data_IF_493533858233
#
_entry.id   IF_493533858233
#
_cell.length_a   1.000
_cell.length_b   1.000
_cell.length_c   1.000
_cell.angle_alpha   90.00
_cell.angle_beta   90.00
_cell.angle_gamma   90.00
#
_symmetry.space_group_name_H-M   'P 1'
#
loop_
_entity.id
_entity.type
_entity.pdbx_description
1 polymer ?
#
# COMPACT_ATOMS: atom_id res chain seq x y z
N UNK A 1 -3.49 -20.99 -3.64
CA UNK A 1 -2.99 -19.58 -3.16
C UNK A 1 -1.80 -19.56 -2.62
N UNK A 2 -0.82 -18.92 -3.76
CA UNK A 2 0.65 -18.53 -2.74
C UNK A 2 0.69 -17.12 -2.40
N UNK A 3 0.61 -16.60 -1.01
CA UNK A 3 0.48 -15.41 -0.03
C UNK A 3 2.11 -14.93 -0.11
N UNK A 4 2.19 -13.64 -0.93
CA UNK A 4 3.62 -13.32 -1.36
C UNK A 4 3.80 -12.48 0.07
N UNK A 5 4.99 -12.50 0.15
CA UNK A 5 5.41 -11.55 1.66
C UNK A 5 5.44 -9.95 1.25
N UNK A 6 5.52 -9.47 2.47
CA UNK A 6 5.74 -8.20 2.36
C UNK A 6 7.27 -7.75 1.98
N UNK A 7 7.06 -6.32 1.17
CA UNK A 7 8.41 -5.77 1.63
C UNK A 7 8.02 -4.95 3.32
N UNK A 8 8.99 -5.55 3.68
CA UNK A 8 9.78 -4.51 5.05
C UNK A 8 11.19 -4.61 5.30
N UNK A 9 11.60 -3.17 5.24
CA UNK A 9 13.24 -3.34 5.48
C UNK A 9 13.15 -2.98 6.59
N UNK A 10 14.56 -3.92 7.30
CA UNK A 10 15.10 -3.71 8.27
C UNK A 10 15.11 -2.79 9.28
N UNK A 11 15.17 -1.94 8.61
CA UNK A 11 15.38 -0.10 9.73
C UNK A 11 13.85 0.48 9.36
N UNK A 12 12.76 -0.59 9.18
CA UNK A 12 11.04 0.18 9.20
C UNK A 12 10.64 0.50 10.33
N UNK A 13 11.07 -0.23 11.16
CA UNK A 13 11.06 0.09 12.79
C UNK A 13 11.11 1.02 13.69
N UNK A 14 12.70 0.95 13.38
CA UNK A 14 13.11 2.30 13.70
C UNK A 14 13.22 3.75 12.77
N UNK A 15 13.40 3.57 11.61
CA UNK A 15 13.40 4.95 10.71
C UNK A 15 11.66 4.83 9.87
N UNK A 16 10.79 5.58 10.33
CA UNK A 16 9.57 5.92 9.36
C UNK A 16 10.04 7.33 8.47
N UNK A 17 8.94 7.81 8.16
CA UNK A 17 9.34 9.27 7.23
C UNK A 17 8.63 10.65 8.62
N UNK A 18 9.11 11.21 8.28
CA UNK A 18 9.29 11.87 10.02
C UNK A 18 8.70 11.71 11.20
N UNK A 19 9.18 10.66 11.29
CA UNK A 19 8.92 10.01 12.70
C UNK A 19 8.11 8.93 12.50
N UNK A 20 6.91 8.85 11.35
CA UNK A 20 5.85 8.11 11.24
C UNK A 20 6.13 6.56 10.70
N UNK A 21 5.93 5.35 11.07
CA UNK A 21 5.40 4.16 10.39
C UNK A 21 4.87 4.09 9.51
N UNK A 22 5.01 4.09 8.26
CA UNK A 22 4.58 4.22 6.72
C UNK A 22 4.01 2.80 6.18
N UNK A 23 3.13 2.65 6.00
CA UNK A 23 2.68 1.54 5.12
C UNK A 23 2.10 1.96 3.75
N UNK A 24 1.93 1.49 2.23
CA UNK A 24 2.31 1.84 0.91
C UNK A 24 1.28 0.53 0.39
N UNK A 25 0.19 0.49 -0.02
CA UNK A 25 -0.77 -0.52 -0.69
C UNK A 25 -1.32 -0.58 -1.93
N UNK A 26 -0.44 -1.28 -2.79
CA UNK A 26 -0.62 -1.44 -4.07
C UNK A 26 -1.86 -2.69 -4.67
N UNK A 27 -2.46 -2.82 -5.33
CA UNK A 27 -3.20 -3.86 -5.66
C UNK A 27 -2.98 -5.11 -6.05
N UNK A 28 -2.17 -6.09 -6.45
CA UNK A 28 -1.87 -6.84 -7.05
C UNK A 28 -0.79 -6.93 -8.07
N UNK A 29 -0.05 -8.30 -8.30
CA UNK A 29 1.17 -8.43 -9.34
C UNK A 29 -0.01 -9.01 -10.80
N UNK A 30 0.56 -8.78 -11.85
CA UNK A 30 0.19 -9.34 -12.57
C UNK A 30 1.98 -10.03 -13.57
N UNK A 31 1.89 -11.53 -13.46
CA UNK A 31 2.91 -11.80 -14.27
C UNK A 31 2.79 -12.78 -15.61
N UNK A 32 3.74 -13.07 -16.49
CA UNK A 32 3.51 -14.31 -16.97
C UNK A 32 4.57 -15.59 -16.34
N UNK A 33 5.02 -15.30 -15.38
CA UNK A 33 5.87 -16.52 -14.55
C UNK A 33 5.13 -17.05 -13.90
N UNK A 34 5.77 -18.13 -13.02
CA UNK A 34 5.08 -18.89 -11.88
C UNK A 34 4.91 -18.10 -10.59
N UNK A 35 3.92 -18.09 -9.93
CA UNK A 35 3.47 -17.37 -8.79
C UNK A 35 4.65 -17.91 -7.60
N UNK A 36 4.87 -17.33 -6.94
CA UNK A 36 6.43 -17.32 -5.88
C UNK A 36 5.85 -16.38 -4.70
N UNK A 37 5.96 -16.97 -3.14
CA UNK A 37 5.87 -16.09 -2.40
C UNK A 37 7.01 -14.68 -2.11
N UNK A 38 7.83 -14.76 -2.94
CA UNK A 38 9.14 -13.55 -2.95
C UNK A 38 8.93 -12.82 -4.00
N UNK A 39 7.58 -12.70 -4.57
CA UNK A 39 6.95 -11.95 -5.60
C UNK A 39 7.54 -10.17 -5.53
N UNK A 40 6.71 -9.53 -4.54
CA UNK A 40 6.65 -8.38 -3.90
C UNK A 40 8.19 -7.99 -3.67
N UNK A 41 8.89 -8.68 -2.62
CA UNK A 41 10.16 -8.49 -2.06
C UNK A 41 11.16 -8.44 -3.73
N UNK A 42 10.78 -9.57 -4.22
CA UNK A 42 11.96 -9.22 -5.80
C UNK A 42 11.86 -8.23 -6.62
N UNK A 43 10.25 -7.92 -6.50
CA UNK A 43 9.91 -6.66 -7.79
C UNK A 43 10.64 -5.17 -6.63
N UNK A 44 10.68 -5.40 -5.37
CA UNK A 44 11.22 -4.15 -4.79
C UNK A 44 12.74 -4.32 -4.99
N UNK A 45 13.10 -5.24 -4.24
CA UNK A 45 14.64 -5.08 -4.79
C UNK A 45 14.95 -4.61 -6.21
N UNK A 46 14.35 -4.87 -7.25
CA UNK A 46 14.72 -4.58 -8.49
C UNK A 46 14.69 -2.97 -8.86
N UNK A 47 13.29 -2.96 -8.27
CA UNK A 47 13.29 -0.96 -8.26
C UNK A 47 14.36 -0.48 -7.38
N UNK A 48 14.39 -1.22 -5.83
CA UNK A 48 15.74 -0.12 -5.40
C UNK A 48 16.97 -0.32 -6.50
N UNK A 49 17.39 -1.28 -6.85
CA UNK A 49 19.01 -1.58 -7.42
C UNK A 49 18.57 -0.64 -9.18
N UNK A 50 17.48 -0.06 -9.36
CA UNK A 50 17.21 0.44 -10.91
C UNK A 50 17.12 -0.65 -12.03
N UNK A 51 16.92 -1.84 -11.75
CA UNK A 51 16.49 -2.59 -12.20
C UNK A 51 15.73 -2.36 -13.31
N UNK A 52 14.51 -2.03 -12.66
CA UNK A 52 13.08 -1.95 -12.87
C UNK A 52 12.85 -0.04 -13.06
N UNK A 53 13.63 0.59 -13.83
CA UNK A 53 13.28 2.08 -13.80
C UNK A 53 12.11 2.49 -14.56
N UNK A 54 11.27 1.73 -14.92
CA UNK A 54 10.34 2.20 -15.88
C UNK A 54 8.57 1.88 -15.39
N UNK A 55 8.88 1.29 -13.90
CA UNK A 55 7.46 0.98 -13.89
C UNK A 55 6.98 2.67 -12.49
N UNK A 56 5.96 3.03 -13.26
CA UNK A 56 4.99 4.48 -12.88
C UNK A 56 4.61 4.32 -11.80
N UNK A 57 4.05 3.59 -11.02
CA UNK A 57 3.84 3.11 -9.74
C UNK A 57 4.67 3.52 -8.57
N UNK A 58 5.59 2.73 -8.58
CA UNK A 58 7.12 2.88 -8.01
C UNK A 58 8.09 4.37 -8.00
N UNK A 59 8.21 4.89 -9.07
CA UNK A 59 8.60 6.46 -9.56
C UNK A 59 7.88 7.26 -8.97
N UNK A 60 6.65 7.43 -9.44
CA UNK A 60 5.82 8.07 -8.70
C UNK A 60 5.49 8.50 -7.52
N UNK A 61 5.07 7.46 -6.84
CA UNK A 61 4.91 7.33 -5.26
C UNK A 61 5.83 8.45 -4.10
N UNK A 62 7.09 8.09 -4.16
CA UNK A 62 8.40 8.61 -3.81
C UNK A 62 7.97 10.35 -3.87
N UNK A 63 7.98 10.63 -5.40
CA UNK A 63 7.65 12.08 -4.94
C UNK A 63 6.52 12.53 -4.86
N UNK A 64 5.16 11.78 -4.36
CA UNK A 64 4.28 12.23 -3.63
C UNK A 64 4.15 12.74 -1.81
N UNK A 65 5.66 11.81 -1.57
CA UNK A 65 5.77 12.45 -0.06
C UNK A 65 6.93 13.41 -0.43
N UNK A 66 7.48 13.96 -1.67
CA UNK A 66 8.22 14.76 -1.79
C UNK A 66 10.19 14.58 -1.42
N UNK A 67 9.90 13.20 -1.67
CA UNK A 67 11.51 12.13 -1.51
C UNK A 67 11.78 12.28 -3.40
N UNK A 68 13.04 12.52 -3.84
CA UNK A 68 13.59 12.72 -4.86
C UNK A 68 14.27 10.80 -5.06
N UNK A 69 15.38 10.65 -3.47
CA UNK A 69 15.63 9.80 -3.29
C UNK A 69 14.34 8.45 -3.55
N UNK A 70 14.62 7.73 -4.52
CA UNK A 70 13.78 6.51 -4.85
C UNK A 70 14.33 5.35 -3.95
N UNK A 71 15.18 5.09 -4.08
CA UNK A 71 15.88 3.67 -2.93
C UNK A 71 16.14 3.96 -1.31
N UNK A 72 16.38 5.20 -1.16
CA UNK A 72 15.72 5.68 0.39
C UNK A 72 14.60 5.52 0.44
N UNK A 73 13.49 6.60 -0.06
CA UNK A 73 12.23 5.92 0.23
C UNK A 73 11.65 4.54 0.65
N UNK A 74 12.08 3.94 -0.66
CA UNK A 74 11.27 2.25 -0.80
C UNK A 74 11.83 1.51 0.64
N UNK A 75 13.34 2.02 1.05
CA UNK A 75 13.99 1.73 2.08
C UNK A 75 13.74 2.40 3.40
N UNK A 76 12.37 2.91 3.49
CA UNK A 76 11.74 3.48 4.68
C UNK A 76 10.85 2.99 4.90
N UNK A 77 9.65 2.94 4.22
CA UNK A 77 8.20 2.12 3.93
C UNK A 77 8.28 0.71 4.19
N UNK A 78 7.21 0.12 4.69
CA UNK A 78 6.07 -1.26 4.80
C UNK A 78 5.26 -0.80 2.89
N UNK A 79 5.62 -1.83 2.12
CA UNK A 79 4.89 -2.41 0.88
C UNK A 79 4.62 -3.53 0.95
N UNK A 80 3.14 -3.78 0.49
CA UNK A 80 2.41 -4.69 -0.05
C UNK A 80 1.22 -4.43 -1.09
N UNK A 81 1.00 -5.52 -1.58
CA UNK A 81 -0.12 -5.38 -2.50
C UNK A 81 -1.55 -6.29 -1.85
N UNK A 82 -2.74 -5.37 -1.60
CA UNK A 82 -3.77 -6.15 -1.20
C UNK A 82 -3.83 -7.52 -1.71
N UNK A 83 -4.16 -7.47 -3.02
CA UNK A 83 -4.38 -9.15 -3.12
C UNK A 83 -2.78 -10.21 -3.38
N UNK A 84 -2.94 -11.19 -2.56
CA UNK A 84 -1.72 -11.84 -1.62
C UNK A 84 -1.02 -12.47 -2.71
N UNK A 85 -2.22 -12.31 -4.18
CA UNK A 85 -0.77 -13.69 -4.79
C UNK A 85 -1.21 -13.05 -6.59
N UNK A 86 -0.66 -13.22 -7.67
CA UNK A 86 -0.75 -13.11 -9.00
C UNK A 86 -2.41 -13.14 -9.44
N UNK A 87 -2.44 -12.61 -10.24
CA UNK A 87 -4.08 -12.13 -10.41
C UNK A 87 -4.81 -12.73 -11.80
N UNK A 88 -3.43 -12.77 -12.61
CA UNK A 88 -3.35 -13.07 -13.79
C UNK A 88 -1.57 -12.81 -14.86
N UNK A 89 -2.03 -13.15 -16.26
CA UNK A 89 -1.16 -12.76 -17.28
C UNK A 89 -0.60 -11.25 -17.10
N UNK A 90 0.82 -11.13 -17.15
CA UNK A 90 0.89 -9.82 -17.59
C UNK A 90 -0.33 -8.71 -18.64
N UNK A 91 -0.59 -9.38 -19.77
CA UNK A 91 -1.65 -8.77 -20.34
C UNK A 91 -3.07 -8.58 -19.80
N UNK A 92 -3.23 -9.25 -18.29
CA UNK A 92 -4.48 -9.01 -17.88
C UNK A 92 -4.27 -7.81 -16.40
N UNK A 93 -3.38 -6.68 -17.16
CA UNK A 93 -3.25 -5.77 -15.98
C UNK A 93 -4.60 -5.18 -15.14
N UNK A 94 -5.32 -5.17 -15.56
CA UNK A 94 -7.02 -4.55 -15.39
C UNK A 94 -7.75 -5.88 -14.66
N UNK A 95 -7.50 -7.13 -14.24
CA UNK A 95 -7.96 -8.57 -13.27
C UNK A 95 -7.63 -7.60 -12.05
N UNK A 96 -9.06 -7.69 -11.14
CA UNK A 96 -9.23 -7.22 -9.70
C UNK A 96 -9.33 -8.51 -9.00
N UNK A 97 -8.74 -9.93 -9.52
CA UNK A 97 -8.79 -11.10 -8.38
C UNK A 97 -9.96 -11.77 -8.16
N UNK A 98 -9.84 -12.84 -8.08
CA UNK A 98 -11.08 -13.76 -7.70
C UNK A 98 -11.83 -13.72 -6.08
N UNK A 99 -12.94 -13.89 -6.03
CA UNK A 99 -13.72 -13.79 -4.81
C UNK A 99 -12.65 -14.19 -3.84
N UNK A 100 -12.26 -15.67 -3.96
CA UNK A 100 -11.20 -16.24 -2.77
C UNK A 100 -9.74 -14.78 -2.62
N UNK A 101 -9.06 -14.58 -3.65
CA UNK A 101 -8.17 -13.46 -4.04
C UNK A 101 -8.57 -12.37 -3.37
N UNK A 102 -9.46 -12.18 -2.88
CA UNK A 102 -9.92 -10.92 -2.75
C UNK A 102 -10.65 -11.25 -1.19
N UNK A 103 -10.77 -12.03 -0.70
CA UNK A 103 -11.35 -12.25 0.91
C UNK A 103 -9.67 -12.78 1.52
N UNK A 104 -8.99 -13.01 0.80
CA UNK A 104 -7.53 -13.43 1.47
C UNK A 104 -6.81 -12.33 1.87
N UNK A 105 -6.92 -11.48 0.85
CA UNK A 105 -6.60 -9.87 0.61
C UNK A 105 -6.83 -9.17 2.18
N UNK A 106 -8.14 -9.15 2.04
CA UNK A 106 -9.30 -8.44 3.29
C UNK A 106 -7.85 -9.11 4.71
N UNK A 107 -8.24 -10.30 4.70
CA UNK A 107 -7.50 -10.75 6.07
C UNK A 107 -6.32 -10.50 6.30
N UNK A 108 -5.56 -10.36 5.03
CA UNK A 108 -4.09 -10.37 5.31
C UNK A 108 -3.95 -8.70 5.09
N UNK A 109 -4.24 -7.56 4.96
CA UNK A 109 -4.64 -6.23 5.49
C UNK A 109 -4.66 -6.10 7.38
N UNK A 110 -5.79 -7.15 8.03
CA UNK A 110 -5.50 -6.66 9.36
C UNK A 110 -4.32 -7.98 9.94
N UNK A 111 -4.14 -8.51 9.22
CA UNK A 111 -2.59 -9.24 10.11
C UNK A 111 -1.53 -8.44 10.18
N UNK A 112 -1.22 -7.59 8.33
CA UNK A 112 -0.28 -6.85 8.50
C UNK A 112 -0.28 -5.69 9.43
N UNK A 113 -1.70 -4.82 9.61
CA UNK A 113 -1.57 -3.44 10.60
C UNK A 113 -1.56 -4.14 12.07
N UNK A 114 -1.79 -5.40 12.62
CA UNK A 114 -1.33 -5.86 13.48
C UNK A 114 -0.28 -6.18 13.82
N UNK A 115 0.49 -6.62 12.94
CA UNK A 115 2.04 -7.63 12.98
C UNK A 115 2.76 -5.82 13.19
N UNK A 116 3.13 -5.24 11.75
CA UNK A 116 3.92 -4.12 11.50
C UNK A 116 3.32 -2.52 12.61
N UNK A 117 1.77 -2.06 12.91
CA UNK A 117 1.51 -1.45 13.57
C UNK A 117 2.12 -0.25 13.19
N UNK A 118 1.78 0.26 11.24
CA UNK A 118 1.97 1.83 10.64
C UNK A 118 1.13 2.31 11.32
N UNK A 119 1.69 3.89 11.77
CA UNK A 119 0.57 5.01 12.05
C UNK A 119 0.17 5.15 10.93
N UNK A 120 0.19 5.53 9.62
CA UNK A 120 -0.75 5.70 8.48
C UNK A 120 -0.01 4.73 7.33
N UNK A 121 -1.16 4.22 6.61
CA UNK A 121 -1.36 3.87 5.69
C UNK A 121 -2.17 4.36 4.68
N UNK A 122 -1.23 4.25 3.11
CA UNK A 122 -1.63 4.87 1.94
C UNK A 122 -2.27 3.78 0.69
N UNK A 123 -3.12 3.66 0.14
CA UNK A 123 -4.17 2.32 -0.52
C UNK A 123 -3.94 2.96 -2.00
N UNK A 124 -2.83 3.25 -2.63
CA UNK A 124 -2.91 3.42 -4.43
C UNK A 124 -3.20 2.57 -5.45
N UNK A 125 -4.98 2.42 -4.92
CA UNK A 125 -5.51 1.80 -6.10
C UNK A 125 -7.14 2.07 -6.55
N UNK A 126 -7.45 1.72 -7.47
CA UNK A 126 -8.61 2.64 -7.75
C UNK A 126 -10.12 1.92 -7.71
N UNK A 127 -9.96 0.16 -7.66
CA UNK A 127 -10.86 -0.25 -6.84
C UNK A 127 -10.55 -0.88 -5.67
N UNK A 128 -9.10 -0.86 -5.03
CA UNK A 128 -9.19 -1.93 -4.15
C UNK A 128 -9.71 -1.14 -2.58
N UNK A 129 -9.66 -0.03 -2.37
CA UNK A 129 -10.06 0.94 -1.25
C UNK A 129 -11.54 0.24 -1.25
N UNK A 130 -11.96 0.35 -1.70
CA UNK A 130 -13.61 -0.29 -1.33
C UNK A 130 -13.63 -1.73 -1.33
N UNK A 131 -12.78 -2.55 -1.07
CA UNK A 131 -12.74 -4.05 -1.29
C UNK A 131 -11.55 -3.99 0.01
N UNK A 132 -11.52 -3.03 0.69
CA UNK A 132 -10.09 -3.35 1.88
C UNK A 132 -11.09 -3.66 3.11
N UNK A 133 -10.72 -4.18 4.20
CA UNK A 133 -11.36 -4.19 5.42
C UNK A 133 -12.37 -3.13 5.95
N UNK A 134 -13.35 -3.58 6.69
CA UNK A 134 -14.11 -2.27 7.04
C UNK A 134 -13.62 -1.14 7.63
N UNK A 135 -13.52 0.16 7.52
CA UNK A 135 -12.82 0.79 8.95
C UNK A 135 -13.52 1.57 9.80
N UNK A 136 -13.11 2.04 10.87
CA UNK A 136 -14.22 2.48 12.10
C UNK A 136 -15.35 3.40 11.96
N UNK A 137 -14.78 4.30 10.55
CA UNK A 137 -16.45 4.99 9.83
C UNK A 137 -17.13 4.12 9.30
N UNK A 138 -16.81 3.35 8.52
CA UNK A 138 -17.53 2.73 7.87
C UNK A 138 -18.45 1.53 8.81
N UNK A 139 -18.35 1.16 9.96
CA UNK A 139 -18.04 0.83 11.40
C UNK A 139 -19.57 1.33 11.84
N UNK A 140 -19.72 3.15 11.41
CA UNK A 140 -19.75 3.86 12.08
C UNK A 140 -19.58 4.23 13.26
N UNK A 141 -19.03 3.52 14.17
CA UNK A 141 -17.87 3.64 15.37
C UNK A 141 -17.16 5.13 15.73
N UNK A 142 -17.31 6.26 14.19
CA UNK A 142 -16.85 7.25 14.50
C UNK A 142 -17.26 7.71 13.22
N UNK A 143 -17.43 9.18 13.05
CA UNK A 143 -17.85 10.03 12.06
C UNK A 143 -16.61 10.47 11.68
N UNK A 144 -17.23 10.19 9.88
CA UNK A 144 -15.70 10.59 8.66
C UNK A 144 -15.14 11.91 9.10
N UNK A 145 -13.91 12.43 9.10
CA UNK A 145 -13.40 13.62 9.05
C UNK A 145 -13.15 14.09 7.54
N UNK A 146 -14.20 15.10 7.21
CA UNK A 146 -13.99 15.60 6.16
C UNK A 146 -13.10 17.28 6.53
N UNK A 147 -12.53 17.77 5.34
CA UNK A 147 -12.65 17.35 3.90
C UNK A 147 -11.88 16.62 3.51
N UNK A 148 -10.54 15.76 4.25
CA UNK A 148 -9.79 14.77 3.69
C UNK A 148 -10.11 13.35 3.59
N UNK A 149 -11.23 13.27 4.34
CA UNK A 149 -11.65 11.62 3.88
C UNK A 149 -10.87 10.64 4.06
N UNK A 150 -10.25 10.40 5.12
CA UNK A 150 -9.16 9.81 5.55
C UNK A 150 -9.85 8.65 7.30
N UNK A 151 -9.28 7.78 7.16
CA UNK A 151 -10.36 6.67 7.61
C UNK A 151 -9.45 6.27 9.09
N UNK A 152 -10.11 5.60 9.96
CA UNK A 152 -9.28 4.66 10.63
C UNK A 152 -9.62 3.04 10.95
N UNK A 153 -8.01 2.17 10.64
CA UNK A 153 -8.16 1.21 11.36
C UNK A 153 -7.58 0.97 12.63
N UNK A 154 -8.23 -0.02 13.38
CA UNK A 154 -8.15 -0.13 14.34
C UNK A 154 -6.49 -1.78 14.52
N UNK A 155 -5.56 -2.02 14.83
CA UNK A 155 -5.04 -3.04 15.07
C UNK A 155 -5.50 -3.79 16.52
N UNK A 156 -5.80 -5.16 17.03
CA UNK A 156 -6.02 -6.13 17.92
C UNK A 156 -5.74 -5.60 18.92
N UNK A 157 -3.99 -4.84 18.97
CA UNK A 157 -3.58 -4.05 20.17
C UNK A 157 -4.16 -3.06 20.76
N UNK A 158 -5.28 -2.06 19.70
CA UNK A 158 -5.82 -1.10 19.83
C UNK A 158 -5.33 0.28 19.42
N UNK A 159 -3.50 0.01 18.86
CA UNK A 159 -3.11 0.94 17.82
C UNK A 159 -4.04 1.53 16.57
N UNK A 160 -3.99 2.75 16.24
CA UNK A 160 -4.45 3.48 15.14
C UNK A 160 -3.69 3.83 14.32
N UNK A 161 -4.27 3.37 13.10
CA UNK A 161 -3.92 3.37 11.83
C UNK A 161 -4.82 4.30 10.74
N UNK A 162 -4.09 5.88 10.70
CA UNK A 162 -4.80 6.52 9.75
C UNK A 162 -4.87 6.06 8.05
N UNK A 163 -5.99 5.77 7.51
CA UNK A 163 -5.81 5.67 5.97
C UNK A 163 -6.32 6.50 5.50
N UNK A 164 -5.61 6.61 3.79
CA UNK A 164 -6.43 7.13 2.56
C UNK A 164 -6.10 6.12 1.41
N UNK A 165 -7.82 5.98 0.76
CA UNK A 165 -7.61 5.36 -0.46
C UNK A 165 -7.51 7.02 -1.55
N UNK A 166 -6.61 6.38 -2.57
CA UNK A 166 -5.58 7.37 -3.20
C UNK A 166 -6.07 6.90 -4.64
N UNK A 167 -6.45 7.23 -5.74
CA UNK A 167 -5.92 6.71 -7.19
C UNK A 167 -4.64 6.23 -7.39
N UNK A 168 -4.57 5.25 -8.40
CA UNK A 168 -3.32 4.62 -8.81
C UNK A 168 -2.58 5.83 -9.94
N UNK A 169 -1.29 5.70 -9.47
CA UNK A 169 -0.17 6.56 -10.08
C UNK A 169 -0.78 7.02 -11.45
N UNK A 170 -0.63 5.32 -12.34
CA UNK A 170 -1.35 6.06 -13.75
C UNK A 170 -2.06 7.02 -14.24
N UNK A 171 -3.23 7.28 -13.51
CA UNK A 171 -4.19 8.29 -13.50
C UNK A 171 -4.61 9.71 -12.65
N UNK A 172 -3.92 9.83 -11.94
CA UNK A 172 -3.32 10.59 -10.98
C UNK A 172 -2.94 12.08 -11.19
N UNK A 173 -3.76 12.76 -11.03
CA UNK A 173 -2.61 14.65 -10.58
C UNK A 173 -1.76 14.53 -9.54
N UNK A 174 -0.76 14.44 -10.19
CA UNK A 174 0.59 14.69 -9.03
C UNK A 174 0.43 15.99 -7.91
N UNK A 175 -0.01 16.80 -8.07
CA UNK A 175 -0.21 18.01 -6.93
C UNK A 175 -1.30 17.64 -6.13
N UNK A 176 -2.35 17.16 -6.83
CA UNK A 176 -3.67 16.58 -5.95
C UNK A 176 -3.40 15.49 -5.15
N UNK A 177 -2.01 14.53 -5.36
CA UNK A 177 -1.52 13.69 -4.40
C UNK A 177 -0.88 13.90 -3.79
N UNK A 178 -0.04 14.91 -3.74
CA UNK A 178 0.82 15.92 -2.76
C UNK A 178 0.06 15.82 -2.03
N UNK A 179 -0.90 17.10 -1.77
CA UNK A 179 -1.38 17.73 -1.05
C UNK A 179 -2.55 16.64 0.10
N UNK A 180 -3.14 15.34 -0.88
CA UNK A 180 -3.25 14.60 0.29
C UNK A 180 -2.78 14.18 1.11
N UNK A 181 -1.43 13.01 0.38
CA UNK A 181 -0.14 12.41 1.35
C UNK A 181 -0.15 13.70 2.46
N UNK A 182 0.57 14.87 2.12
CA UNK A 182 0.56 16.14 3.12
C UNK A 182 -0.31 15.72 3.91
N UNK A 183 -1.41 16.25 3.56
CA UNK A 183 -2.57 16.56 4.22
C UNK A 183 -2.84 14.97 5.96
N UNK A 184 -2.41 13.83 5.13
CA UNK A 184 -2.21 12.92 6.34
C UNK A 184 -1.37 12.69 7.14
N UNK A 185 -0.22 12.98 6.14
CA UNK A 185 1.30 13.02 6.97
C UNK A 185 0.97 13.88 8.24
N UNK A 186 0.53 15.16 8.30
CA UNK A 186 0.37 16.32 9.35
C UNK A 186 -0.78 16.17 10.09
N UNK A 187 -1.52 15.03 10.50
CA UNK A 187 -2.82 14.22 10.90
C UNK A 187 -2.70 13.57 12.41
#
# INVERSE_FOLDING_TARGET
MIEHRVWCPAGYQQSGIAGQRIAIAGHSHTSDEPDNAAMTENCLKKVISGEYPNLQFFNRVPGYFGCDDRAGFWNSVLFFNFVPSIVGARSEWNNNGTKEQNEAGRARVQRILDKYKPDKLFVFTKKGWDQFPPTLEDQKVRPLVEPLNWHTYQTASGHEVKAIGLPHPDRAKKATQIERVKALMAS
#
